data_IF_568303128495
#
_entry.id   IF_568303128495
#
_cell.length_a   1.000
_cell.length_b   1.000
_cell.length_c   1.000
_cell.angle_alpha   90.00
_cell.angle_beta   90.00
_cell.angle_gamma   90.00
#
_symmetry.space_group_name_H-M   'P 1'
#
loop_
_entity.id
_entity.type
_entity.pdbx_description
1 polymer ?
#
# COMPACT_ATOMS: atom_id res chain seq x y z
N UNK A 1 4.79 -25.07 16.34
CA UNK A 1 4.50 -25.30 16.93
C UNK A 1 3.78 -23.82 16.38
N UNK A 2 3.65 -23.38 16.25
CA UNK A 2 3.69 -22.60 16.09
C UNK A 2 3.68 -21.53 16.41
N UNK A 3 3.85 -20.54 16.55
CA UNK A 3 4.25 -19.72 17.20
C UNK A 3 2.95 -18.94 16.91
N UNK A 4 2.09 -18.92 17.15
CA UNK A 4 0.77 -18.78 17.26
C UNK A 4 1.07 -17.08 17.43
N UNK A 5 1.05 -16.81 18.38
CA UNK A 5 1.52 -15.40 18.70
C UNK A 5 1.61 -14.60 17.78
N UNK A 6 2.49 -14.79 17.16
CA UNK A 6 2.85 -14.26 16.10
C UNK A 6 2.71 -14.18 14.49
N UNK A 7 1.46 -14.21 14.89
CA UNK A 7 0.70 -14.22 13.50
C UNK A 7 1.02 -12.49 13.14
N UNK A 8 1.46 -12.93 11.55
CA UNK A 8 1.00 -11.45 11.11
C UNK A 8 -0.26 -10.68 10.67
N UNK A 9 -0.33 -9.97 10.78
CA UNK A 9 -1.79 -8.98 10.39
C UNK A 9 -1.94 -9.48 8.63
N UNK A 10 -3.37 -9.65 8.43
CA UNK A 10 -3.81 -9.49 7.19
C UNK A 10 -3.09 -8.62 6.21
N UNK A 11 -3.08 -7.58 6.86
CA UNK A 11 -2.62 -6.25 6.18
C UNK A 11 -1.19 -6.41 5.45
N UNK A 12 -0.46 -7.08 5.89
CA UNK A 12 0.96 -7.28 5.48
C UNK A 12 0.68 -8.15 4.22
N UNK A 13 -0.29 -9.13 4.37
CA UNK A 13 0.11 -9.72 3.07
C UNK A 13 -0.92 -9.17 1.66
N UNK A 14 -1.89 -8.29 1.87
CA UNK A 14 -2.40 -7.67 1.02
C UNK A 14 -1.55 -6.61 -0.07
N UNK A 15 -2.15 -7.36 -1.34
CA UNK A 15 -1.06 -7.12 -2.15
C UNK A 15 -1.94 -6.74 -3.05
N UNK A 16 -1.13 -5.81 -4.18
CA UNK A 16 -2.13 -5.37 -5.28
C UNK A 16 -2.25 -6.73 -6.81
N UNK A 17 -3.48 -6.86 -6.96
CA UNK A 17 -3.64 -7.69 -8.14
C UNK A 17 -2.92 -6.86 -9.85
N UNK A 18 -2.72 -7.65 -10.35
CA UNK A 18 -2.29 -7.29 -11.82
C UNK A 18 -2.72 -6.55 -12.27
N UNK A 19 -4.11 -6.04 -12.11
CA UNK A 19 -5.23 -5.63 -13.06
C UNK A 19 -5.81 -5.04 -12.29
N UNK A 20 -5.50 -4.92 -10.90
CA UNK A 20 -6.16 -4.36 -9.94
C UNK A 20 -5.77 -3.13 -10.07
N UNK A 21 -7.55 -1.73 -10.22
CA UNK A 21 -6.65 -0.35 -9.52
C UNK A 21 -6.02 0.05 -8.70
N UNK A 22 -5.27 1.12 -8.48
CA UNK A 22 -4.22 1.44 -7.09
C UNK A 22 -4.75 1.60 -6.67
N UNK A 23 -6.58 2.50 -6.30
CA UNK A 23 -7.42 2.60 -5.57
C UNK A 23 -7.98 1.79 -4.35
N UNK A 24 -8.40 0.88 -5.12
CA UNK A 24 -9.50 -0.72 -4.68
C UNK A 24 -8.35 -1.16 -4.01
N UNK A 25 -6.59 -1.47 -4.63
CA UNK A 25 -5.91 -2.08 -3.61
C UNK A 25 -5.17 -1.53 -2.48
N UNK A 26 -5.47 -0.13 -2.54
CA UNK A 26 -5.52 1.07 -1.29
C UNK A 26 -6.45 1.14 -0.20
N UNK A 27 -7.68 0.51 -0.63
CA UNK A 27 -9.13 0.91 0.20
C UNK A 27 -8.95 -0.73 0.75
N UNK A 28 -8.71 -1.70 -0.28
CA UNK A 28 -8.14 -3.04 1.14
C UNK A 28 -7.42 -2.85 2.02
N UNK A 29 -6.16 -2.15 1.62
CA UNK A 29 -5.02 -1.85 2.75
C UNK A 29 -5.58 -1.20 3.72
N UNK A 30 -6.16 0.08 3.29
CA UNK A 30 -6.55 0.60 4.54
C UNK A 30 -7.47 0.29 5.80
N UNK A 31 -8.57 -0.47 5.43
CA UNK A 31 -9.79 -1.01 6.13
C UNK A 31 -8.32 -1.32 7.37
N UNK A 32 -8.14 -3.00 6.89
CA UNK A 32 -7.08 -3.61 8.17
C UNK A 32 -5.82 -2.65 8.96
N UNK A 33 -5.37 -1.83 8.10
CA UNK A 33 -4.25 -1.41 8.83
C UNK A 33 -4.95 -0.02 9.87
N UNK A 34 -5.90 0.16 9.32
CA UNK A 34 -6.43 1.51 10.18
C UNK A 34 -7.22 0.94 11.42
N UNK A 35 -7.59 -0.44 11.11
CA UNK A 35 -8.36 -1.11 13.04
C UNK A 35 -6.88 -1.76 13.58
N UNK A 36 -6.09 -2.32 13.27
CA UNK A 36 -5.06 -2.77 13.86
C UNK A 36 -4.21 -1.71 14.38
N UNK A 37 -4.37 0.34 14.06
CA UNK A 37 -2.89 0.79 13.96
C UNK A 37 -4.33 1.74 15.00
N UNK A 38 -3.85 2.24 16.09
CA UNK A 38 -4.68 3.14 16.46
C UNK A 38 -4.36 4.55 16.19
N UNK A 39 -2.87 5.07 16.27
CA UNK A 39 -2.35 5.87 16.13
C UNK A 39 -2.35 6.65 14.54
N UNK A 40 -3.21 7.93 14.29
CA UNK A 40 -3.39 7.75 13.03
C UNK A 40 -2.10 8.00 12.00
N UNK A 41 -0.96 8.77 12.56
CA UNK A 41 0.17 8.84 12.22
C UNK A 41 0.93 7.86 11.52
N UNK A 42 1.08 6.89 12.97
CA UNK A 42 1.40 5.40 12.34
C UNK A 42 1.37 4.52 11.32
N UNK A 43 -0.43 4.52 11.88
CA UNK A 43 -1.06 4.35 10.55
C UNK A 43 -1.04 4.73 9.09
N UNK A 44 -0.93 5.92 8.76
CA UNK A 44 -0.79 6.26 7.46
C UNK A 44 0.83 6.12 7.19
N UNK A 45 1.66 6.27 8.11
CA UNK A 45 3.14 5.81 7.46
C UNK A 45 3.66 4.21 7.13
N UNK A 46 2.79 3.19 7.39
CA UNK A 46 2.69 2.13 7.38
C UNK A 46 1.62 1.64 6.29
N UNK A 47 0.74 2.61 5.96
CA UNK A 47 0.18 2.17 4.88
C UNK A 47 0.59 2.63 3.87
N UNK A 48 1.11 4.08 3.72
CA UNK A 48 2.66 4.40 2.82
C UNK A 48 3.61 3.33 2.24
N UNK A 49 4.06 3.04 3.17
CA UNK A 49 4.96 1.65 3.36
C UNK A 49 4.11 0.82 2.74
N UNK A 50 3.89 0.18 2.99
CA UNK A 50 3.11 -1.17 2.24
C UNK A 50 2.15 -0.68 0.74
N UNK A 51 1.81 0.23 0.58
CA UNK A 51 1.19 0.94 -0.74
C UNK A 51 2.46 0.77 -1.71
N UNK A 52 3.19 0.54 -1.17
CA UNK A 52 4.51 0.61 -2.47
C UNK A 52 5.24 -0.46 -2.10
N UNK A 53 5.23 -1.60 -0.88
CA UNK A 53 5.76 -2.48 -0.79
C UNK A 53 4.85 -3.61 -1.73
N UNK A 54 3.71 -3.41 -1.55
CA UNK A 54 2.42 -4.27 -1.70
C UNK A 54 1.87 -4.21 -3.09
N UNK A 55 2.79 -3.16 -3.66
CA UNK A 55 2.10 -2.38 -4.95
C UNK A 55 2.39 -3.84 -6.19
N UNK A 56 1.66 -4.07 -7.14
CA UNK A 56 2.43 -4.90 -7.95
C UNK A 56 3.36 -4.33 -8.99
N UNK A 57 3.73 -5.33 -9.82
CA UNK A 57 5.11 -4.24 -10.90
C UNK A 57 5.09 -3.49 -11.14
N UNK A 58 3.98 -3.06 -11.78
CA UNK A 58 3.73 -1.59 -12.91
C UNK A 58 3.52 -0.70 -11.77
N UNK A 59 3.23 -0.87 -10.88
CA UNK A 59 2.98 0.35 -10.48
C UNK A 59 4.16 0.39 -9.46
N UNK A 60 5.30 -0.54 -9.04
CA UNK A 60 6.41 -0.63 -8.17
C UNK A 60 7.41 0.54 -9.13
N UNK A 61 7.25 0.39 -10.33
CA UNK A 61 7.94 0.67 -11.07
C UNK A 61 7.61 2.57 -11.32
N UNK A 62 6.52 2.95 -11.07
CA UNK A 62 5.88 4.24 -10.92
C UNK A 62 5.92 4.87 -10.01
N UNK A 63 5.82 4.22 -8.94
CA UNK A 63 6.32 4.61 -7.61
C UNK A 63 7.56 4.87 -7.07
N UNK A 64 8.83 4.22 -7.68
CA UNK A 64 9.91 3.90 -7.40
C UNK A 64 11.05 5.26 -6.95
N UNK A 65 10.44 6.23 -8.27
CA UNK A 65 11.51 7.35 -8.19
C UNK A 65 10.36 8.42 -7.32
N UNK A 66 9.42 8.34 -6.93
CA UNK A 66 8.29 9.19 -6.06
C UNK A 66 8.74 8.91 -5.03
N UNK A 67 8.88 7.44 -4.29
CA UNK A 67 9.93 6.82 -3.25
C UNK A 67 10.32 7.95 -2.16
N UNK A 68 11.34 8.04 -3.09
CA UNK A 68 12.68 8.72 -2.33
C UNK A 68 12.61 10.47 -1.94
N UNK A 69 11.06 10.76 -2.38
CA UNK A 69 10.80 12.34 -2.54
C UNK A 69 9.90 12.97 -1.56
N UNK A 70 9.66 11.64 -0.52
CA UNK A 70 8.83 11.80 1.10
C UNK A 70 6.83 11.94 0.30
N UNK A 71 6.89 11.48 -0.59
CA UNK A 71 5.76 12.08 -1.02
C UNK A 71 4.14 11.03 -0.56
N UNK A 72 3.01 11.55 -0.77
CA UNK A 72 1.88 11.29 0.01
C UNK A 72 1.58 9.84 -0.63
N UNK A 73 0.60 9.45 0.05
CA UNK A 73 -0.46 8.42 -0.96
C UNK A 73 -0.88 9.00 -1.97
N UNK A 74 -1.39 10.15 -1.62
CA UNK A 74 -2.36 11.08 -2.50
C UNK A 74 -1.15 11.11 -4.00
N UNK A 75 -0.16 11.07 -3.77
CA UNK A 75 0.76 11.25 -5.04
C UNK A 75 0.72 9.91 -5.78
N UNK A 76 0.88 8.69 -4.54
CA UNK A 76 1.05 7.64 -5.74
C UNK A 76 -0.38 7.29 -6.28
N UNK A 77 -1.63 7.44 -5.96
CA UNK A 77 -2.58 7.15 -6.60
C UNK A 77 -2.17 8.09 -7.48
N UNK A 78 -2.39 9.40 -7.53
CA UNK A 78 -2.45 10.19 -9.12
C UNK A 78 -1.25 9.21 -10.23
N UNK A 79 -0.28 9.07 -9.75
CA UNK A 79 1.12 8.69 -10.66
C UNK A 79 0.55 7.33 -11.15
N UNK A 80 -0.17 6.00 -10.31
CA UNK A 80 -0.41 5.47 -11.16
C UNK A 80 -1.74 5.46 -11.76
N UNK A 81 -2.52 6.27 -11.51
CA UNK A 81 -3.71 6.47 -12.37
C UNK A 81 -3.49 7.00 -13.45
N UNK A 82 -2.35 7.80 -13.55
CA UNK A 82 -1.69 8.58 -14.65
C UNK A 82 -1.29 7.44 -15.73
N UNK A 83 -1.06 6.30 -15.23
CA UNK A 83 -0.48 5.47 -15.86
C UNK A 83 -1.24 4.74 -17.00
N UNK A 84 -2.93 4.45 -17.23
CA UNK A 84 -3.49 3.99 -18.23
C UNK A 84 -3.84 5.02 -19.07
N UNK A 85 -3.16 6.01 -18.81
CA UNK A 85 -3.35 6.92 -20.30
C UNK A 85 -3.12 6.49 -20.85
N UNK A 86 -2.61 6.32 -21.54
CA UNK A 86 -1.73 5.94 -22.66
C UNK A 86 -1.77 5.27 -23.17
#
# INVERSE_FOLDING_TARGET
MVPIGHAQPSFVKTMQGPNEPYTNFLARLRVPVKRAIEREKISEILLQTLAFKNANPKCKCILGPLKGLGTSIAKYIRACSGVKKN
#
